data_IF_007981014825
#
_entry.id   IF_007981014825
#
_cell.length_a   1.000
_cell.length_b   1.000
_cell.length_c   1.000
_cell.angle_alpha   90.00
_cell.angle_beta   90.00
_cell.angle_gamma   90.00
#
_symmetry.space_group_name_H-M   'P 1'
#
loop_
_entity.id
_entity.type
_entity.pdbx_description
1 polymer ?
#
# COMPACT_ATOMS: atom_id res chain seq x y z
N UNK A 1 -4.88 -18.99 3.70
CA UNK A 1 -3.19 -19.20 2.97
C UNK A 1 -3.13 -18.37 2.13
N UNK A 2 -3.36 -17.95 1.18
CA UNK A 2 -2.67 -17.14 -0.03
C UNK A 2 -3.18 -15.25 0.32
N UNK A 3 -4.58 -15.38 0.53
CA UNK A 3 -4.68 -14.34 0.90
C UNK A 3 -4.54 -13.42 2.64
N UNK A 4 -4.46 -13.85 3.62
CA UNK A 4 -3.92 -13.98 4.86
C UNK A 4 -2.23 -13.39 4.79
N UNK A 5 -1.54 -14.04 3.55
CA UNK A 5 -0.19 -13.93 3.60
C UNK A 5 0.05 -12.55 3.01
N UNK A 6 -1.17 -12.13 1.46
CA UNK A 6 -1.19 -10.68 0.91
C UNK A 6 -1.59 -9.62 1.54
N UNK A 7 -2.42 -10.01 2.20
CA UNK A 7 -2.66 -8.88 3.61
C UNK A 7 -1.38 -8.47 4.62
N UNK A 8 -0.87 -9.52 4.97
CA UNK A 8 0.30 -9.17 5.68
C UNK A 8 1.79 -8.38 5.07
N UNK A 9 1.53 -8.68 3.45
CA UNK A 9 2.65 -8.09 2.73
C UNK A 9 2.34 -6.71 2.27
N UNK A 10 0.72 -6.25 2.13
CA UNK A 10 0.04 -4.97 2.01
C UNK A 10 0.35 -4.39 3.29
N UNK A 11 0.03 -4.44 4.66
CA UNK A 11 0.52 -4.09 6.14
C UNK A 11 2.10 -3.65 6.07
N UNK A 12 2.77 -4.86 5.75
CA UNK A 12 4.50 -4.73 5.81
C UNK A 12 4.80 -3.23 4.73
N UNK A 13 3.75 -3.53 3.77
CA UNK A 13 4.54 -2.45 2.69
C UNK A 13 3.96 -0.75 2.91
N UNK A 14 2.82 -0.77 3.62
CA UNK A 14 2.24 0.41 4.05
C UNK A 14 2.61 0.82 5.19
N UNK A 15 3.45 0.27 6.09
CA UNK A 15 4.24 0.74 6.76
C UNK A 15 5.55 1.21 6.79
N UNK A 16 6.11 0.49 5.40
CA UNK A 16 7.86 1.07 4.69
C UNK A 16 7.05 2.34 4.35
N UNK A 17 6.22 2.82 3.18
CA UNK A 17 6.33 3.53 2.89
C UNK A 17 6.22 4.54 3.59
N UNK A 18 5.17 4.66 4.66
CA UNK A 18 5.01 5.71 5.60
C UNK A 18 6.42 5.87 6.43
N UNK A 19 7.16 4.96 6.89
CA UNK A 19 8.58 4.84 7.17
C UNK A 19 9.68 5.79 6.58
N UNK A 20 9.52 5.84 5.29
CA UNK A 20 9.96 6.23 4.15
C UNK A 20 9.99 7.68 4.19
N UNK A 21 8.25 7.76 4.26
CA UNK A 21 7.54 9.15 4.04
C UNK A 21 8.44 10.36 5.18
N UNK A 22 8.12 9.65 6.26
CA UNK A 22 9.18 10.28 7.26
C UNK A 22 10.23 10.81 6.96
N UNK A 23 11.68 10.17 6.33
CA UNK A 23 12.98 10.34 5.94
C UNK A 23 12.92 11.49 4.59
N UNK A 24 11.95 11.77 4.13
CA UNK A 24 12.24 12.36 3.09
C UNK A 24 11.44 13.70 3.12
N UNK A 25 12.16 15.11 3.05
CA UNK A 25 11.91 16.15 2.97
C UNK A 25 10.87 16.76 2.84
N UNK A 26 10.02 17.14 3.47
CA UNK A 26 8.45 17.87 2.58
C UNK A 26 9.00 18.66 1.62
N UNK A 27 8.33 18.85 0.32
CA UNK A 27 8.16 19.29 -0.88
C UNK A 27 9.09 18.91 -1.54
N UNK A 28 10.12 17.74 -1.62
CA UNK A 28 11.00 17.04 -2.25
C UNK A 28 10.47 16.35 -3.56
N UNK A 29 10.52 16.54 -5.13
CA UNK A 29 10.29 15.48 -5.78
C UNK A 29 10.38 14.05 -5.78
N UNK A 30 11.03 13.48 -4.69
CA UNK A 30 10.80 12.15 -4.15
C UNK A 30 9.31 11.68 -3.03
N UNK A 31 9.33 12.80 -2.36
CA UNK A 31 7.74 12.63 -1.69
C UNK A 31 6.92 12.37 -2.19
N UNK A 32 7.07 12.70 -3.33
CA UNK A 32 5.77 12.82 -5.01
C UNK A 32 5.32 11.24 -4.86
N UNK A 33 6.01 10.35 -4.58
CA UNK A 33 6.28 8.97 -5.06
C UNK A 33 5.58 7.99 -3.75
N UNK A 34 6.10 8.30 -2.64
CA UNK A 34 5.37 7.46 -1.03
C UNK A 34 4.12 8.61 -1.42
N UNK A 35 3.51 9.67 -1.51
CA UNK A 35 2.29 10.23 -1.47
C UNK A 35 1.67 9.63 -2.33
N UNK A 36 1.73 9.73 -3.71
CA UNK A 36 1.32 9.50 -4.80
C UNK A 36 0.53 7.39 -4.17
N UNK A 37 1.82 7.04 -3.98
CA UNK A 37 1.28 5.43 -3.47
C UNK A 37 0.16 5.51 -1.92
N UNK A 38 0.11 6.05 -1.64
CA UNK A 38 -0.53 6.41 0.02
C UNK A 38 -2.07 6.97 -0.36
N UNK A 39 -2.07 7.57 -1.18
CA UNK A 39 -3.45 8.14 -1.93
C UNK A 39 -3.78 7.42 -2.92
N UNK A 40 -3.26 5.90 -3.40
CA UNK A 40 -4.08 5.20 -3.94
C UNK A 40 -3.76 4.25 -2.94
N UNK A 41 -3.61 3.54 -1.78
CA UNK A 41 -3.52 2.60 -1.27
C UNK A 41 -4.90 2.14 -0.90
N UNK A 42 -6.31 2.49 -0.71
CA UNK A 42 -7.07 1.68 -0.51
C UNK A 42 -7.98 1.44 -1.89
N UNK A 43 -7.31 1.93 -3.32
CA UNK A 43 -7.72 1.44 -4.44
C UNK A 43 -6.77 -0.50 -4.34
N UNK A 44 -5.50 -0.25 -4.11
CA UNK A 44 -4.58 -1.40 -3.86
C UNK A 44 -4.52 -2.37 -3.24
N UNK A 45 -5.41 -2.04 -2.46
CA UNK A 45 -5.45 -3.30 -1.32
C UNK A 45 -7.28 -3.52 -1.49
N UNK A 46 -8.01 -2.78 -1.66
CA UNK A 46 -9.31 -3.27 -2.51
C UNK A 46 -9.21 -4.52 -3.51
N UNK A 47 -8.08 -4.25 -4.30
CA UNK A 47 -7.74 -5.86 -5.37
C UNK A 47 -7.27 -7.34 -4.64
N UNK A 48 -6.81 -6.75 -3.82
CA UNK A 48 -6.19 -7.58 -2.83
C UNK A 48 -7.72 -8.52 -1.98
N UNK A 49 -8.41 -7.66 -1.35
CA UNK A 49 -9.52 -8.01 -0.72
C UNK A 49 -10.76 -8.64 -1.81
N UNK A 50 -10.88 -8.33 -2.60
CA UNK A 50 -11.72 -8.42 -4.11
C UNK A 50 -11.58 -9.43 -4.70
N UNK A 51 -10.01 -10.01 -4.54
CA UNK A 51 -9.84 -11.46 -5.04
C UNK A 51 -10.90 -12.53 -4.51
N UNK A 52 -11.91 -12.26 -3.56
CA UNK A 52 -12.90 -13.27 -3.33
C UNK A 52 -13.98 -12.97 -3.84
N UNK A 53 -14.34 -12.44 -4.57
CA UNK A 53 -15.57 -11.93 -5.95
C UNK A 53 -15.06 -12.91 -7.04
N UNK A 54 -14.47 -13.90 -7.29
CA UNK A 54 -14.60 -14.36 -8.44
C UNK A 54 -15.15 -16.14 -8.52
N UNK A 55 -15.96 -16.71 -7.10
CA UNK A 55 -16.14 -17.52 -6.58
C UNK A 55 -17.42 -17.26 -6.33
N UNK A 56 -18.47 -16.74 -7.44
CA UNK A 56 -19.84 -17.00 -7.24
C UNK A 56 -20.35 -17.86 -9.05
#
# INVERSE_FOLDING_TARGET
MRQEKALAAADALHAWIMGQRQKVPDGSAIARAPDYSLKRWEALTRYLDDGNAADR
#
